data_IF_597348364255
#
_entry.id   IF_597348364255
#
_cell.length_a   1.000
_cell.length_b   1.000
_cell.length_c   1.000
_cell.angle_alpha   90.00
_cell.angle_beta   90.00
_cell.angle_gamma   90.00
#
_symmetry.space_group_name_H-M   'P 1'
#
loop_
_entity.id
_entity.type
_entity.pdbx_description
1 polymer ?
#
# COMPACT_ATOMS: atom_id res chain seq x y z
N UNK A 1 -21.39 7.71 14.32
CA UNK A 1 -19.80 7.75 13.47
C UNK A 1 -18.90 8.58 13.43
N UNK A 2 -19.47 9.17 12.22
CA UNK A 2 -18.30 10.89 11.80
C UNK A 2 -19.07 11.80 12.28
N UNK A 3 -20.44 11.66 12.48
CA UNK A 3 -21.37 12.84 12.89
C UNK A 3 -20.83 13.26 14.20
N UNK A 4 -20.60 11.88 15.39
CA UNK A 4 -20.20 11.97 16.54
C UNK A 4 -18.84 12.45 16.83
N UNK A 5 -17.77 12.40 15.66
CA UNK A 5 -16.29 12.49 15.70
C UNK A 5 -16.21 13.86 15.40
N UNK A 6 -17.65 14.74 14.23
CA UNK A 6 -17.90 15.85 13.91
C UNK A 6 -17.72 16.99 15.27
N UNK A 7 -19.14 16.54 15.93
CA UNK A 7 -20.05 16.51 16.85
C UNK A 7 -18.88 16.98 18.11
N UNK A 8 -17.63 15.95 18.39
CA UNK A 8 -16.67 16.20 19.13
C UNK A 8 -15.81 16.74 19.28
N UNK A 9 -15.15 17.34 18.10
CA UNK A 9 -14.23 18.28 17.60
C UNK A 9 -15.20 19.49 17.54
N UNK A 10 -16.30 19.64 17.39
CA UNK A 10 -17.41 20.86 17.55
C UNK A 10 -17.39 21.20 19.02
N UNK A 11 -17.53 20.36 19.66
CA UNK A 11 -17.69 20.23 21.02
C UNK A 11 -16.95 20.46 21.95
N UNK A 12 -15.76 20.53 21.71
CA UNK A 12 -14.10 20.33 22.16
C UNK A 12 -13.38 20.57 21.15
N UNK A 13 -13.14 22.12 20.75
CA UNK A 13 -12.45 22.69 19.41
C UNK A 13 -10.92 22.57 20.35
N UNK A 14 -10.15 21.94 19.29
CA UNK A 14 -8.63 22.05 19.74
C UNK A 14 -8.04 23.12 19.84
N UNK A 15 -7.78 23.62 21.09
CA UNK A 15 -6.93 25.19 21.37
C UNK A 15 -5.45 24.77 21.29
N UNK A 16 -5.15 25.14 19.59
CA UNK A 16 -4.00 25.34 19.21
C UNK A 16 -3.59 26.89 20.00
N UNK A 17 -2.91 26.34 21.17
CA UNK A 17 -2.09 27.41 21.84
C UNK A 17 -0.70 27.89 21.16
N UNK A 18 -0.54 28.86 20.38
CA UNK A 18 0.32 29.54 20.01
C UNK A 18 1.00 30.39 20.76
N UNK A 19 2.39 29.89 21.27
CA UNK A 19 2.33 30.69 22.29
C UNK A 19 3.42 31.80 21.75
N UNK A 20 2.66 32.86 22.17
CA UNK A 20 3.67 34.45 21.80
C UNK A 20 5.14 34.41 22.34
N UNK A 21 6.35 34.43 21.66
CA UNK A 21 7.56 33.77 22.08
C UNK A 21 8.85 34.91 22.89
N UNK A 22 8.28 34.32 24.09
CA UNK A 22 8.64 35.38 25.68
C UNK A 22 10.80 34.73 25.26
N UNK A 23 11.20 35.19 25.05
CA UNK A 23 12.85 34.58 24.71
C UNK A 23 13.18 34.70 26.40
N UNK A 24 13.09 33.36 26.51
CA UNK A 24 14.04 32.85 28.03
C UNK A 24 13.69 31.45 28.81
N UNK A 25 13.19 30.44 27.73
CA UNK A 25 13.07 29.00 28.64
C UNK A 25 12.38 27.96 27.74
N UNK A 26 13.52 27.55 26.45
CA UNK A 26 12.80 27.13 25.52
C UNK A 26 12.75 25.30 25.12
N UNK A 27 13.56 24.51 26.39
CA UNK A 27 14.08 23.51 26.15
C UNK A 27 12.97 22.20 26.26
N UNK A 28 12.54 22.71 27.93
CA UNK A 28 11.54 21.41 28.27
C UNK A 28 10.33 21.58 27.82
N UNK A 29 9.98 22.33 27.36
CA UNK A 29 8.21 22.60 27.11
C UNK A 29 7.74 22.52 25.52
N UNK A 30 9.10 22.38 24.51
CA UNK A 30 8.89 21.66 23.27
C UNK A 30 9.52 20.12 23.33
N UNK A 31 10.02 19.74 24.44
CA UNK A 31 10.33 18.41 24.29
C UNK A 31 9.27 17.64 25.44
N UNK A 32 8.13 18.22 26.13
CA UNK A 32 6.62 17.93 26.21
C UNK A 32 5.94 17.68 25.62
N UNK A 33 5.75 19.07 24.82
CA UNK A 33 4.74 18.93 23.55
C UNK A 33 5.13 17.65 22.64
N UNK A 34 6.14 17.24 22.26
CA UNK A 34 6.87 16.51 20.84
C UNK A 34 6.52 15.28 21.97
N UNK A 35 7.02 14.91 23.79
CA UNK A 35 6.32 13.58 24.03
C UNK A 35 4.55 13.25 23.85
N UNK A 36 3.94 14.24 24.20
CA UNK A 36 2.66 13.98 24.15
C UNK A 36 2.26 14.06 22.64
N UNK A 37 2.84 14.57 21.64
CA UNK A 37 2.48 14.42 20.28
C UNK A 37 2.73 12.83 20.10
N UNK A 38 3.97 12.18 20.26
CA UNK A 38 4.38 11.09 20.07
C UNK A 38 3.65 10.10 20.33
N UNK A 39 2.59 9.92 22.21
CA UNK A 39 1.94 9.71 22.51
C UNK A 39 0.70 9.48 22.00
N UNK A 40 -0.24 10.23 21.41
CA UNK A 40 -1.19 10.20 21.16
C UNK A 40 -0.99 9.52 19.52
N UNK A 41 0.43 9.88 18.57
CA UNK A 41 0.12 9.06 17.02
C UNK A 41 0.60 7.58 18.26
N UNK A 42 1.00 7.33 19.09
CA UNK A 42 1.03 6.01 19.33
C UNK A 42 0.07 5.43 19.88
N UNK A 43 -1.09 5.92 20.41
CA UNK A 43 -2.68 5.23 20.78
C UNK A 43 -3.37 5.45 19.01
N UNK A 44 -3.11 6.88 18.37
CA UNK A 44 -4.00 6.42 17.01
C UNK A 44 -3.49 4.86 16.51
N UNK A 45 -2.88 4.97 16.42
CA UNK A 45 -1.99 3.36 15.57
C UNK A 45 -2.47 2.30 16.38
N UNK A 46 -2.20 2.38 17.97
CA UNK A 46 -2.90 1.15 18.74
C UNK A 46 -4.35 1.34 18.73
N UNK A 47 -4.78 2.48 18.51
CA UNK A 47 -6.62 2.37 18.24
C UNK A 47 -6.86 1.58 16.80
N UNK A 48 -6.03 2.00 15.95
CA UNK A 48 -6.20 1.67 14.78
C UNK A 48 -5.51 -0.15 14.71
N UNK A 49 -4.55 -0.63 15.16
CA UNK A 49 -4.68 -2.03 15.18
C UNK A 49 -5.79 -2.75 15.70
N UNK A 50 -6.06 -2.20 16.96
CA UNK A 50 -7.13 -3.07 17.43
C UNK A 50 -8.25 -2.97 16.77
N UNK A 51 -8.53 -2.30 16.05
CA UNK A 51 -10.14 -2.07 14.56
C UNK A 51 -9.37 -3.03 13.93
N UNK A 52 -8.28 -2.95 13.10
CA UNK A 52 -7.93 -3.83 11.84
C UNK A 52 -8.21 -5.67 12.73
N UNK A 53 -7.91 -5.42 13.85
CA UNK A 53 -7.31 -6.92 14.23
C UNK A 53 -9.12 -7.48 14.33
N UNK A 54 -9.99 -6.54 14.81
CA UNK A 54 -11.03 -6.55 14.58
C UNK A 54 -12.28 -6.85 13.52
N UNK A 55 -11.66 -5.92 12.60
CA UNK A 55 -12.11 -6.30 11.07
C UNK A 55 -11.95 -7.88 10.54
N UNK A 56 -10.45 -8.30 10.81
CA UNK A 56 -10.03 -9.30 10.45
C UNK A 56 -10.71 -10.51 10.94
N UNK A 57 -11.02 -10.53 12.44
CA UNK A 57 -11.97 -11.58 12.92
C UNK A 57 -13.07 -12.00 13.06
N UNK A 58 -13.98 -10.82 12.89
CA UNK A 58 -15.31 -10.79 12.31
C UNK A 58 -16.02 -10.72 11.50
N UNK A 59 -17.06 -11.04 11.28
CA UNK A 59 -18.09 -10.92 10.09
C UNK A 59 -18.74 -9.10 10.08
N UNK A 60 -18.07 -8.72 9.12
CA UNK A 60 -18.59 -6.85 9.42
C UNK A 60 -19.47 -7.11 7.91
N UNK A 61 -20.28 -6.22 7.80
CA UNK A 61 -21.53 -6.00 6.95
C UNK A 61 -21.10 -4.68 6.36
N UNK A 62 -20.50 -4.80 4.91
CA UNK A 62 -20.10 -3.29 4.31
C UNK A 62 -21.29 -2.87 4.03
N UNK A 63 -21.33 -1.22 4.06
CA UNK A 63 -22.58 -0.21 3.32
C UNK A 63 -22.03 0.35 2.41
N UNK A 64 -22.92 0.27 1.40
CA UNK A 64 -22.38 1.26 -0.12
C UNK A 64 -22.27 2.55 0.52
N UNK A 65 -21.18 3.72 0.95
CA UNK A 65 -21.12 5.01 1.24
C UNK A 65 -22.36 5.66 0.12
N UNK A 66 -23.28 6.22 0.86
CA UNK A 66 -23.71 7.37 0.03
C UNK A 66 -23.12 8.46 -0.98
N UNK A 67 -22.03 8.69 -0.65
CA UNK A 67 -21.47 9.60 -1.17
C UNK A 67 -19.74 9.66 -1.27
N UNK A 68 -19.87 9.27 -2.53
CA UNK A 68 -18.34 8.39 -3.49
C UNK A 68 -17.27 10.11 -2.97
N UNK A 69 -18.11 10.91 -2.51
CA UNK A 69 -16.83 12.14 -2.57
C UNK A 69 -15.79 12.34 -1.13
N UNK A 70 -17.00 11.68 -0.13
CA UNK A 70 -16.28 11.52 1.03
C UNK A 70 -14.96 10.45 0.84
N UNK A 71 -15.32 9.32 0.66
CA UNK A 71 -14.60 8.44 0.00
C UNK A 71 -13.28 8.54 -0.80
N UNK A 72 -13.62 9.83 -1.68
CA UNK A 72 -12.74 10.45 -2.31
C UNK A 72 -11.70 10.90 -1.62
N UNK A 73 -12.03 11.95 -0.63
CA UNK A 73 -11.01 12.59 0.17
C UNK A 73 -10.64 12.26 1.00
N UNK A 74 -10.93 10.93 1.59
CA UNK A 74 -10.16 9.92 2.51
C UNK A 74 -9.15 9.56 1.61
N UNK A 75 -9.41 9.07 0.70
CA UNK A 75 -8.37 8.08 -0.34
C UNK A 75 -7.36 8.93 -0.79
N UNK A 76 -7.69 10.41 -1.13
CA UNK A 76 -6.54 11.14 -1.53
C UNK A 76 -5.64 11.88 -0.35
N UNK A 77 -5.70 11.60 0.88
CA UNK A 77 -4.84 12.17 1.68
C UNK A 77 -4.04 10.81 2.39
N UNK A 78 -4.55 9.80 2.20
CA UNK A 78 -4.15 8.90 2.97
C UNK A 78 -3.97 7.60 2.13
N UNK A 79 -3.55 7.92 0.60
CA UNK A 79 -2.62 6.89 -1.01
C UNK A 79 -1.54 6.36 -0.07
N UNK A 80 -0.60 7.65 -0.01
CA UNK A 80 0.37 7.98 0.40
C UNK A 80 0.86 6.98 1.42
N UNK A 81 0.61 6.94 2.78
CA UNK A 81 0.81 6.22 3.85
C UNK A 81 0.57 4.74 3.65
N UNK A 82 -0.65 4.19 2.49
CA UNK A 82 -1.15 3.10 2.48
C UNK A 82 0.33 2.32 1.52
N UNK A 83 0.55 3.04 0.16
CA UNK A 83 1.33 2.92 -0.62
C UNK A 83 2.96 2.54 0.09
N UNK A 84 3.42 3.69 0.81
CA UNK A 84 4.69 3.74 1.69
C UNK A 84 4.58 1.88 2.53
N UNK A 85 3.63 1.65 3.12
CA UNK A 85 3.65 0.76 4.16
C UNK A 85 3.71 -0.59 3.27
N UNK A 86 2.79 -0.62 2.02
CA UNK A 86 2.82 -1.83 1.39
C UNK A 86 4.42 -2.27 0.24
N UNK A 87 5.27 -0.79 0.15
CA UNK A 87 6.26 -1.16 -0.40
C UNK A 87 7.43 -1.71 0.33
N UNK A 88 7.57 -1.02 1.66
CA UNK A 88 8.35 -1.07 2.23
C UNK A 88 8.51 -2.67 2.77
N UNK A 89 7.00 -3.21 2.86
CA UNK A 89 6.44 -4.88 3.23
C UNK A 89 7.33 -5.55 1.90
N UNK A 90 6.73 -5.35 1.22
CA UNK A 90 7.14 -5.85 -0.13
C UNK A 90 8.32 -6.03 -1.03
N UNK A 91 9.08 -5.00 -0.54
CA UNK A 91 10.86 -4.90 -0.62
C UNK A 91 11.68 -5.85 0.40
N UNK A 92 10.66 -6.27 1.75
CA UNK A 92 11.58 -6.70 2.48
C UNK A 92 11.11 -8.23 2.79
N UNK A 93 9.66 -8.43 1.97
CA UNK A 93 9.41 -9.52 2.20
C UNK A 93 9.79 -10.53 1.21
N UNK A 94 10.32 -12.02 2.09
CA UNK A 94 10.93 -13.20 1.07
C UNK A 94 9.93 -14.25 1.16
N UNK A 95 8.45 -14.62 1.84
CA UNK A 95 7.88 -15.54 2.26
C UNK A 95 6.88 -14.82 0.91
N UNK A 96 6.36 -16.04 0.46
CA UNK A 96 5.42 -15.93 -1.01
C UNK A 96 3.97 -15.63 0.00
N UNK A 97 3.36 -15.45 1.03
CA UNK A 97 2.24 -15.29 1.39
C UNK A 97 2.26 -14.09 1.67
N UNK A 98 2.80 -13.22 2.52
CA UNK A 98 3.12 -11.56 2.21
C UNK A 98 3.58 -10.95 1.56
N UNK A 99 4.19 -11.60 0.28
CA UNK A 99 4.20 -10.69 -1.02
C UNK A 99 3.28 -11.17 -1.89
N UNK A 100 1.81 -11.80 -1.92
CA UNK A 100 0.70 -12.19 -2.72
C UNK A 100 -0.37 -11.47 -1.88
N UNK A 101 -0.13 -10.95 -0.35
CA UNK A 101 -1.02 -10.00 0.32
C UNK A 101 -0.46 -8.72 -0.19
N UNK A 102 0.57 -8.18 -0.20
CA UNK A 102 1.07 -6.97 -1.25
C UNK A 102 0.36 -7.00 -2.25
N UNK A 103 0.57 -7.58 -3.08
CA UNK A 103 0.08 -7.50 -4.36
C UNK A 103 -1.42 -7.83 -4.43
N UNK A 104 -1.94 -8.10 -3.58
CA UNK A 104 -3.92 -7.63 -3.49
C UNK A 104 -3.88 -6.60 -2.90
N UNK A 105 -2.92 -5.86 -1.97
CA UNK A 105 -3.27 -4.14 -1.71
C UNK A 105 -3.15 -3.67 -2.86
N UNK A 106 -2.23 -3.71 -3.49
CA UNK A 106 -1.86 -2.60 -4.73
C UNK A 106 -3.20 -2.92 -5.52
N UNK A 107 -3.27 -3.85 -5.63
CA UNK A 107 -4.69 -4.65 -6.75
C UNK A 107 -6.07 -3.35 -6.65
N UNK A 108 -6.04 -3.96 -4.87
CA UNK A 108 -7.30 -2.92 -4.72
C UNK A 108 -7.13 -1.49 -4.56
N UNK A 109 -5.81 -1.22 -4.04
CA UNK A 109 -5.30 0.23 -4.28
C UNK A 109 -5.52 1.10 -5.42
N UNK A 110 -5.26 0.15 -6.35
CA UNK A 110 -5.21 0.60 -8.02
C UNK A 110 -6.45 1.04 -8.50
N UNK A 111 -7.69 -0.17 -8.08
CA UNK A 111 -8.74 -0.10 -8.42
C UNK A 111 -9.92 1.01 -7.58
N UNK A 112 -9.44 1.34 -6.82
CA UNK A 112 -10.00 2.15 -5.73
C UNK A 112 -9.52 3.13 -6.26
N UNK A 113 -8.09 3.89 -6.65
CA UNK A 113 -7.92 4.88 -7.18
C UNK A 113 -8.69 5.12 -8.53
N UNK A 114 -8.59 4.10 -9.89
CA UNK A 114 -9.33 3.96 -11.06
C UNK A 114 -11.02 4.26 -10.35
N UNK A 115 -11.29 3.54 -9.52
CA UNK A 115 -12.88 4.09 -9.83
C UNK A 115 -13.27 5.34 -9.03
N UNK A 116 -12.50 6.02 -8.24
CA UNK A 116 -12.37 7.08 -7.62
C UNK A 116 -11.96 8.23 -8.96
N UNK A 117 -11.47 7.81 -10.16
CA UNK A 117 -11.08 8.57 -11.07
C UNK A 117 -9.65 9.76 -10.87
N UNK A 118 -9.19 8.84 -9.98
CA UNK A 118 -7.49 9.48 -8.87
C UNK A 118 -6.55 9.47 -9.85
N UNK A 119 -6.31 9.21 -11.51
CA UNK A 119 -5.55 8.81 -12.22
C UNK A 119 -3.98 9.53 -12.00
N UNK A 120 -4.27 10.86 -11.62
CA UNK A 120 -2.28 11.11 -11.66
C UNK A 120 -2.68 12.10 -10.05
N UNK A 121 -1.65 11.90 -9.10
CA UNK A 121 -0.73 11.20 -8.76
C UNK A 121 -0.59 9.39 -8.45
N UNK A 122 -1.91 9.33 -8.13
CA UNK A 122 -2.48 7.96 -6.90
C UNK A 122 -2.11 6.78 -8.11
N UNK A 123 -2.98 6.06 -8.96
CA UNK A 123 -2.58 5.36 -9.78
C UNK A 123 -1.23 5.22 -9.78
N UNK A 124 -0.89 6.13 -11.13
CA UNK A 124 0.69 6.34 -11.21
C UNK A 124 1.54 5.54 -10.15
N UNK A 125 1.23 6.26 -9.21
CA UNK A 125 2.05 5.71 -8.00
C UNK A 125 2.21 3.86 -7.61
N UNK A 126 1.15 3.71 -7.63
CA UNK A 126 0.45 2.10 -7.26
C UNK A 126 1.01 1.02 -8.70
N UNK A 127 0.72 1.52 -9.77
CA UNK A 127 0.82 0.83 -11.08
C UNK A 127 2.28 0.84 -11.35
N UNK A 128 2.93 2.35 -11.08
CA UNK A 128 4.48 2.15 -10.98
C UNK A 128 5.60 1.17 -10.02
N UNK A 129 5.36 0.85 -8.81
CA UNK A 129 5.41 -0.24 -7.57
C UNK A 129 5.03 -1.26 -8.68
N UNK A 130 3.88 -1.75 -9.05
CA UNK A 130 3.91 -3.15 -9.45
C UNK A 130 4.31 -3.41 -10.91
N UNK A 131 4.23 -2.27 -11.66
CA UNK A 131 5.40 -2.67 -12.57
C UNK A 131 7.02 -3.10 -12.35
N UNK A 132 7.49 -2.20 -11.50
CA UNK A 132 8.85 -2.48 -10.97
C UNK A 132 8.96 -4.22 -10.14
N UNK A 133 7.85 -4.55 -9.50
CA UNK A 133 7.80 -5.66 -9.41
C UNK A 133 7.76 -6.51 -10.26
N UNK A 134 6.82 -6.63 -10.91
CA UNK A 134 6.61 -7.67 -12.38
C UNK A 134 7.86 -7.56 -13.09
N UNK A 135 8.51 -6.52 -13.33
CA UNK A 135 9.55 -6.36 -13.71
C UNK A 135 11.44 -7.23 -13.15
N UNK A 136 11.25 -7.43 -12.07
CA UNK A 136 12.22 -7.96 -11.30
C UNK A 136 11.51 -8.84 -11.24
N UNK A 137 10.67 -9.56 -11.20
CA UNK A 137 10.45 -10.76 -11.10
C UNK A 137 10.15 -11.98 -12.85
N UNK A 138 9.88 -11.33 -13.00
CA UNK A 138 10.41 -10.92 -14.91
C UNK A 138 11.68 -11.47 -15.19
N UNK A 139 12.44 -10.38 -14.59
CA UNK A 139 13.70 -11.00 -14.97
C UNK A 139 14.61 -11.63 -13.97
N UNK A 140 14.04 -11.94 -12.65
CA UNK A 140 14.97 -12.72 -11.96
C UNK A 140 16.45 -13.34 -11.78
N UNK A 141 16.07 -13.88 -13.21
CA UNK A 141 17.46 -14.50 -13.47
C UNK A 141 18.67 -13.74 -14.03
N UNK A 142 18.89 -12.20 -14.28
CA UNK A 142 19.54 -11.26 -14.83
C UNK A 142 20.09 -10.55 -13.44
N UNK A 143 21.26 -10.69 -13.36
CA UNK A 143 22.12 -9.90 -12.24
C UNK A 143 21.75 -8.72 -11.18
N UNK A 144 21.84 -8.41 -10.39
CA UNK A 144 21.04 -7.36 -9.63
C UNK A 144 21.37 -5.86 -9.59
N UNK A 145 22.54 -5.61 -9.90
CA UNK A 145 22.64 -4.73 -10.58
C UNK A 145 22.09 -4.07 -11.99
N UNK A 146 22.37 -4.89 -12.97
CA UNK A 146 21.48 -4.39 -14.06
C UNK A 146 20.19 -4.41 -13.97
N UNK A 147 19.41 -5.35 -13.17
CA UNK A 147 17.88 -5.45 -12.73
C UNK A 147 17.56 -3.53 -12.41
N UNK A 148 18.21 -3.31 -11.48
CA UNK A 148 18.55 -1.88 -10.62
C UNK A 148 18.80 -0.82 -11.55
N UNK A 149 19.54 -0.85 -12.45
CA UNK A 149 19.86 -0.08 -13.64
C UNK A 149 18.49 -0.03 -14.54
N UNK A 150 18.52 -1.14 -15.34
CA UNK A 150 16.63 -1.07 -15.70
C UNK A 150 15.56 -0.54 -15.15
N UNK A 151 15.53 -0.60 -13.82
CA UNK A 151 14.71 -0.02 -13.43
C UNK A 151 14.69 1.69 -12.77
N UNK A 152 15.71 2.05 -13.00
CA UNK A 152 16.51 3.49 -12.88
C UNK A 152 16.17 4.05 -14.60
N UNK A 153 16.90 3.07 -15.71
CA UNK A 153 16.07 3.94 -17.00
C UNK A 153 14.79 3.82 -17.30
N UNK A 154 14.45 3.11 -15.98
CA UNK A 154 12.89 3.11 -16.56
C UNK A 154 12.07 2.18 -17.20
N UNK A 155 12.58 0.83 -17.70
CA UNK A 155 12.29 -0.17 -18.36
C UNK A 155 11.11 -1.04 -17.81
N UNK A 156 10.70 -0.94 -17.00
CA UNK A 156 9.67 -1.42 -15.73
C UNK A 156 8.06 -0.58 -16.35
N UNK A 157 8.55 0.67 -16.73
CA UNK A 157 7.25 1.27 -17.22
C UNK A 157 7.21 1.48 -18.81
N UNK A 158 7.60 0.59 -19.28
CA UNK A 158 7.57 0.53 -20.99
C UNK A 158 6.90 -0.83 -21.27
N UNK A 159 5.96 -1.38 -20.36
CA UNK A 159 5.09 -2.34 -20.09
C UNK A 159 3.81 -1.97 -21.08
N UNK A 160 3.56 -3.31 -21.53
CA UNK A 160 2.55 -2.94 -22.98
C UNK A 160 1.09 -2.49 -21.38
N UNK A 161 0.82 -3.19 -21.04
CA UNK A 161 0.06 -3.40 -19.81
C UNK A 161 -0.19 -2.34 -18.83
N UNK A 162 1.19 -1.52 -18.64
CA UNK A 162 1.30 -0.55 -17.78
C UNK A 162 0.72 0.79 -18.69
N UNK A 163 1.15 0.71 -20.04
CA UNK A 163 1.34 1.90 -21.04
C UNK A 163 -0.74 1.71 -20.53
N UNK A 164 -1.38 0.63 -21.27
CA UNK A 164 -2.61 0.55 -21.49
C UNK A 164 -3.30 0.88 -20.55
N UNK A 165 -2.98 0.48 -19.41
CA UNK A 165 -3.64 1.16 -17.99
C UNK A 165 -3.88 2.62 -17.66
N UNK A 166 -2.63 3.48 -17.73
CA UNK A 166 -2.99 4.42 -18.29
C UNK A 166 -3.98 5.18 -18.86
N UNK A 167 -3.63 4.58 -20.59
CA UNK A 167 -4.39 5.86 -21.50
C UNK A 167 -6.05 5.53 -20.72
N UNK A 168 -6.24 3.97 -20.47
CA UNK A 168 -7.72 3.58 -20.44
C UNK A 168 -8.44 4.14 -19.47
N UNK A 169 -7.57 3.76 -18.31
CA UNK A 169 -8.50 3.68 -16.27
C UNK A 169 -8.77 5.08 -16.75
N UNK A 170 -9.52 6.17 -17.37
CA UNK A 170 -10.41 7.34 -17.14
C UNK A 170 -11.10 7.40 -17.70
N UNK A 171 -11.44 6.13 -18.91
CA UNK A 171 -12.35 5.62 -19.70
C UNK A 171 -13.30 5.11 -20.17
N UNK A 172 -12.33 3.57 -19.75
CA UNK A 172 -13.29 2.69 -19.44
C UNK A 172 -12.89 1.91 -17.73
N UNK A 173 -12.59 2.59 -16.78
CA UNK A 173 -12.70 2.16 -15.74
C UNK A 173 -12.72 0.59 -15.09
N UNK A 174 -13.88 -0.04 -15.56
CA UNK A 174 -13.90 -1.52 -15.33
C UNK A 174 -12.77 -2.07 -16.03
N UNK A 175 -12.37 -1.61 -17.46
CA UNK A 175 -11.40 -2.13 -18.01
C UNK A 175 -9.81 -2.49 -17.08
N UNK A 176 -9.90 -1.32 -16.98
CA UNK A 176 -8.94 -0.70 -16.17
C UNK A 176 -8.82 -1.66 -15.08
N UNK A 177 -9.88 -2.00 -13.86
CA UNK A 177 -9.73 -2.51 -12.79
C UNK A 177 -9.28 -4.41 -13.14
N UNK A 178 -9.82 -4.64 -14.21
CA UNK A 178 -9.62 -5.82 -15.01
C UNK A 178 -8.02 -6.22 -15.01
N UNK A 179 -7.45 -5.13 -16.12
CA UNK A 179 -5.57 -5.36 -16.57
C UNK A 179 -5.29 -5.22 -15.06
N UNK A 180 -5.89 -4.60 -13.88
CA UNK A 180 -4.95 -4.31 -12.92
C UNK A 180 -4.86 -5.85 -12.32
N UNK A 181 -6.28 -6.15 -12.31
CA UNK A 181 -6.27 -7.67 -11.74
C UNK A 181 -6.09 -9.02 -12.12
N UNK A 182 -5.49 -8.96 -13.26
CA UNK A 182 -4.69 -10.02 -14.20
C UNK A 182 -3.56 -10.09 -13.85
N UNK A 183 -2.82 -8.85 -14.17
CA UNK A 183 -1.31 -8.64 -13.91
C UNK A 183 -1.18 -9.17 -12.29
N UNK A 184 -2.13 -8.38 -11.61
CA UNK A 184 -1.98 -9.21 -10.04
C UNK A 184 -1.60 -10.54 -9.78
N UNK A 185 -2.89 -11.18 -10.30
CA UNK A 185 -3.12 -12.40 -9.82
C UNK A 185 -1.90 -13.37 -10.77
N UNK A 186 -1.90 -12.85 -12.03
CA UNK A 186 -0.53 -13.83 -12.87
C UNK A 186 0.60 -13.74 -11.71
N UNK A 187 0.86 -12.32 -11.36
CA UNK A 187 2.20 -12.37 -10.33
C UNK A 187 2.16 -13.36 -9.32
N UNK A 188 0.88 -12.95 -8.45
CA UNK A 188 0.36 -14.59 -7.00
C UNK A 188 0.85 -15.82 -7.48
N UNK A 189 0.50 -15.79 -8.79
CA UNK A 189 0.81 -17.24 -9.11
C UNK A 189 1.68 -17.96 -9.19
N UNK A 190 2.42 -16.91 -10.15
CA UNK A 190 3.99 -16.99 -10.13
C UNK A 190 4.85 -17.17 -9.37
N UNK A 191 4.55 -16.28 -8.07
CA UNK A 191 5.18 -16.67 -6.34
C UNK A 191 5.12 -17.46 -6.02
N UNK A 192 4.17 -18.21 -6.52
CA UNK A 192 3.66 -19.53 -5.53
C UNK A 192 4.16 -20.57 -5.88
N UNK A 193 4.11 -20.51 -7.26
CA UNK A 193 4.65 -21.62 -7.98
C UNK A 193 6.04 -21.91 -8.63
N UNK A 194 6.92 -20.55 -8.20
CA UNK A 194 8.33 -20.59 -8.05
C UNK A 194 8.62 -20.80 -6.46
N UNK A 195 7.81 -20.77 -5.91
CA UNK A 195 7.88 -21.26 -4.47
C UNK A 195 7.82 -22.82 -3.86
N UNK A 196 6.71 -23.53 -4.84
CA UNK A 196 6.80 -24.90 -4.52
C UNK A 196 7.93 -25.85 -5.30
N UNK A 197 8.50 -25.30 -6.44
CA UNK A 197 9.29 -25.08 -7.20
C UNK A 197 10.64 -25.56 -6.36
N UNK A 198 10.92 -24.72 -5.73
CA UNK A 198 12.12 -24.15 -4.83
C UNK A 198 11.85 -25.38 -3.51
N UNK A 199 10.96 -25.63 -2.83
CA UNK A 199 10.38 -26.40 -2.18
C UNK A 199 11.03 -28.36 -2.40
N UNK A 200 10.31 -28.22 -3.49
CA UNK A 200 10.28 -29.57 -4.52
C UNK A 200 11.56 -30.07 -4.51
N UNK A 201 12.56 -28.82 -5.30
CA UNK A 201 13.45 -29.46 -5.62
C UNK A 201 14.64 -29.66 -4.44
N UNK A 202 14.60 -28.91 -2.93
CA UNK A 202 15.13 -29.15 -1.70
C UNK A 202 14.61 -30.28 -1.29
N UNK A 203 13.55 -30.89 -1.42
CA UNK A 203 13.18 -32.00 -1.37
C UNK A 203 13.59 -33.28 -1.91
N UNK A 204 13.87 -32.92 -3.16
CA UNK A 204 15.08 -33.50 -4.16
C UNK A 204 15.97 -34.20 -3.99
N UNK A 205 16.38 -32.91 -3.39
CA UNK A 205 18.58 -32.98 -3.02
C UNK A 205 18.21 -33.42 -1.53
N UNK A 206 17.58 -33.43 -0.53
CA UNK A 206 17.05 -34.05 0.55
C UNK A 206 17.55 -35.76 0.44
N UNK A 207 16.26 -35.89 -0.21
CA UNK A 207 16.24 -37.84 -0.72
C UNK A 207 17.56 -38.18 -1.75
N UNK A 208 17.85 -37.36 -2.73
CA UNK A 208 19.06 -37.68 -3.36
C UNK A 208 20.56 -38.27 -2.46
N UNK A 209 20.26 -37.46 -1.46
CA UNK A 209 22.03 -37.82 -0.82
C UNK A 209 21.57 -38.81 0.68
N UNK A 210 20.87 -39.59 0.39
CA UNK A 210 20.05 -40.72 1.42
C UNK A 210 20.21 -41.72 1.16
N UNK A 211 20.57 -41.79 -0.39
CA UNK A 211 20.76 -43.03 -1.08
C UNK A 211 22.52 -43.36 -1.76
#
# INVERSE_FOLDING_TARGET
>A
MIRDLYQSVKDNPIEIKIFEREEGGVTDDVQSVQKQFRNECSRLVQRGQARLRELATRKHSWHKAPNVRIVRALYDVTWHQFLAAITTIMGKAKDPQTQSECLEAIKYSCATAIMLGLIKPELHAFANNLAKFVYMEENKYLKQNTRHLATVTGEHLKQKWFLTLLEISGRAPDVGCEIVSRVCNDMQRRVVYDTDQKALRDIEAMLGNEL
#
